data_IF_284395927100
#
_entry.id   IF_284395927100
#
_cell.length_a   1.000
_cell.length_b   1.000
_cell.length_c   1.000
_cell.angle_alpha   90.00
_cell.angle_beta   90.00
_cell.angle_gamma   90.00
#
_symmetry.space_group_name_H-M   'P 1'
#
loop_
_entity.id
_entity.type
_entity.pdbx_description
1 polymer ?
#
# COMPACT_ATOMS: atom_id res chain seq x y z
N UNK A 1 44.15 13.91 -39.70
CA UNK A 1 42.82 13.92 -39.71
C UNK A 1 41.93 13.31 -39.19
N UNK A 2 40.98 13.58 -38.73
CA UNK A 2 39.55 13.29 -37.99
C UNK A 2 38.74 12.06 -39.00
N UNK A 3 37.96 11.57 -38.18
CA UNK A 3 37.72 11.47 -36.35
C UNK A 3 36.92 9.75 -36.52
N UNK A 4 36.76 9.53 -35.27
CA UNK A 4 35.57 8.31 -34.78
C UNK A 4 34.25 8.66 -34.82
N UNK A 5 33.81 7.15 -34.95
CA UNK A 5 31.86 7.40 -34.89
C UNK A 5 31.50 5.96 -33.63
N UNK A 6 31.62 5.91 -32.74
CA UNK A 6 31.00 5.08 -31.75
C UNK A 6 29.43 5.61 -31.69
N UNK A 7 28.85 4.76 -32.11
CA UNK A 7 27.70 4.58 -32.16
C UNK A 7 26.58 4.58 -30.74
N UNK A 8 26.44 5.80 -30.13
CA UNK A 8 25.47 5.92 -29.42
C UNK A 8 23.87 5.21 -29.43
N UNK A 9 23.69 3.96 -28.77
CA UNK A 9 22.05 3.87 -29.07
C UNK A 9 21.62 2.70 -27.54
N UNK A 10 21.08 3.34 -27.10
CA UNK A 10 19.86 2.15 -26.12
C UNK A 10 20.28 2.24 -24.82
N UNK A 11 20.95 2.27 -23.62
CA UNK A 11 20.83 2.27 -22.38
C UNK A 11 19.38 2.70 -21.70
N UNK A 12 18.41 1.89 -22.46
CA UNK A 12 17.26 1.82 -21.61
C UNK A 12 16.86 1.44 -20.33
N UNK A 13 17.49 2.47 -19.06
CA UNK A 13 17.40 1.49 -17.69
C UNK A 13 15.89 1.42 -18.08
N UNK A 14 15.85 -0.67 -17.82
CA UNK A 14 14.72 -0.77 -17.37
C UNK A 14 14.17 -0.69 -15.69
N UNK A 15 13.04 0.89 -15.76
CA UNK A 15 12.70 1.09 -14.13
C UNK A 15 12.18 -0.47 -13.50
N UNK A 16 13.17 -0.84 -12.70
CA UNK A 16 13.27 -1.36 -11.59
C UNK A 16 11.08 -1.86 -11.48
N UNK A 17 10.83 -3.32 -11.59
CA UNK A 17 9.11 -3.71 -11.36
C UNK A 17 9.03 -3.63 -9.94
N UNK A 18 8.16 -2.60 -9.66
CA UNK A 18 7.33 -2.73 -8.20
C UNK A 18 6.69 -3.62 -7.72
N UNK A 19 6.41 -4.61 -8.35
CA UNK A 19 5.66 -5.68 -8.37
C UNK A 19 5.81 -6.82 -7.44
N UNK A 20 5.24 -7.02 -6.80
CA UNK A 20 5.69 -7.96 -5.88
C UNK A 20 4.94 -9.41 -5.95
N UNK A 21 3.97 -9.81 -7.39
CA UNK A 21 3.23 -10.77 -7.41
C UNK A 21 3.07 -10.50 -9.35
N UNK A 22 3.69 -11.43 -9.95
CA UNK A 22 3.98 -11.71 -11.32
C UNK A 22 2.65 -11.35 -11.91
N UNK A 23 2.85 -10.55 -13.08
CA UNK A 23 1.57 -9.60 -14.08
C UNK A 23 0.20 -10.02 -14.24
N UNK A 24 -1.10 -9.56 -14.06
CA UNK A 24 -1.71 -9.22 -15.17
C UNK A 24 -1.22 -8.36 -15.76
N UNK A 25 -1.14 -7.82 -16.71
CA UNK A 25 -0.33 -6.52 -17.94
C UNK A 25 -0.75 -5.55 -17.03
N UNK A 26 0.81 -4.73 -17.10
CA UNK A 26 0.33 -3.56 -15.93
C UNK A 26 -0.81 -2.37 -17.22
N UNK A 27 -1.54 -1.98 -16.46
CA UNK A 27 -1.81 -0.51 -17.16
C UNK A 27 -0.84 0.26 -17.35
N UNK A 28 -0.71 0.91 -18.37
CA UNK A 28 0.95 1.72 -18.44
C UNK A 28 -0.39 3.23 -18.52
N UNK A 29 -0.20 3.25 -16.97
CA UNK A 29 -0.41 4.75 -16.27
C UNK A 29 0.55 5.81 -16.83
N UNK A 30 -0.09 6.93 -17.19
CA UNK A 30 0.42 8.24 -17.30
C UNK A 30 1.33 8.46 -16.36
N UNK A 31 2.87 8.94 -16.15
CA UNK A 31 3.41 9.33 -15.11
C UNK A 31 3.16 10.58 -14.25
N UNK A 32 2.17 10.88 -12.72
CA UNK A 32 2.25 11.57 -12.41
C UNK A 32 3.33 12.39 -11.73
N UNK A 33 4.05 13.56 -12.10
CA UNK A 33 4.93 14.14 -11.54
C UNK A 33 4.42 15.21 -10.72
N UNK A 34 5.13 14.94 -9.10
CA UNK A 34 5.10 16.05 -8.31
C UNK A 34 6.45 16.87 -8.24
N UNK A 35 6.15 18.05 -7.07
CA UNK A 35 7.20 19.60 -7.18
C UNK A 35 7.94 18.83 -5.82
N UNK A 36 8.26 17.67 -4.94
CA UNK A 36 8.86 17.23 -3.61
C UNK A 36 9.71 17.64 -3.55
N UNK A 37 10.71 17.78 -2.32
CA UNK A 37 12.07 18.64 -2.40
C UNK A 37 12.94 16.54 -2.94
N UNK A 38 13.79 16.69 -3.19
CA UNK A 38 14.86 15.30 -3.97
C UNK A 38 14.90 14.48 -2.99
N UNK A 39 15.07 14.79 -1.44
CA UNK A 39 15.12 13.87 -0.43
C UNK A 39 13.87 13.05 -0.16
N UNK A 40 12.59 14.04 -0.21
CA UNK A 40 11.09 13.32 -0.38
C UNK A 40 10.61 12.00 -1.17
N UNK A 41 11.22 13.17 -2.67
CA UNK A 41 10.60 12.11 -3.84
C UNK A 41 11.79 11.13 -3.83
N UNK A 42 12.98 10.91 -3.23
CA UNK A 42 13.72 9.19 -3.34
C UNK A 42 13.06 8.93 -2.01
N UNK A 43 12.29 8.98 -0.86
CA UNK A 43 12.22 8.61 0.08
C UNK A 43 10.59 8.09 0.04
N UNK A 44 9.71 8.45 -0.91
CA UNK A 44 8.46 8.45 -1.34
C UNK A 44 8.62 7.07 -2.39
N UNK A 45 9.56 6.90 -3.18
CA UNK A 45 10.13 6.13 -4.32
C UNK A 45 10.16 4.73 -3.24
N UNK A 46 11.38 4.56 -2.38
CA UNK A 46 11.29 3.79 -1.40
C UNK A 46 10.08 3.15 -0.85
N UNK A 47 9.32 3.70 -0.62
CA UNK A 47 7.79 3.52 0.31
C UNK A 47 6.71 2.85 -0.85
N UNK A 48 6.50 3.41 -2.35
CA UNK A 48 5.93 3.22 -3.11
C UNK A 48 5.80 1.10 -2.98
N UNK A 49 6.54 0.58 -3.74
CA UNK A 49 6.64 -0.84 -3.86
C UNK A 49 6.15 -1.00 -2.41
N UNK A 50 6.61 -0.46 -1.60
CA UNK A 50 5.56 -1.81 -0.18
C UNK A 50 4.23 -1.36 -0.15
N UNK A 51 3.51 -0.28 -0.62
CA UNK A 51 1.97 -0.45 -0.82
C UNK A 51 1.58 -0.88 -2.17
N UNK A 52 2.49 -0.85 -2.86
CA UNK A 52 1.85 -1.30 -4.22
C UNK A 52 1.77 -2.81 -3.73
N UNK A 53 2.58 -3.65 -3.62
CA UNK A 53 2.44 -5.34 -2.94
C UNK A 53 2.04 -5.35 -1.96
N UNK A 54 1.01 -4.66 -1.45
CA UNK A 54 0.15 -4.83 -0.43
C UNK A 54 -1.10 -4.33 -1.28
N UNK A 55 -1.77 -3.26 -2.93
CA UNK A 55 -2.63 -3.38 -3.18
C UNK A 55 -2.62 -4.44 -4.19
N UNK A 56 -2.05 -5.44 -5.03
CA UNK A 56 -1.75 -6.54 -5.56
C UNK A 56 -2.35 -7.32 -5.07
N UNK A 57 -1.78 -7.56 -3.17
CA UNK A 57 -2.23 -8.70 -2.39
C UNK A 57 -3.93 -8.38 -2.07
N UNK A 58 -3.82 -7.31 -1.71
CA UNK A 58 -5.60 -7.10 -1.65
C UNK A 58 -6.62 -7.47 -2.84
N UNK A 59 -6.36 -6.85 -3.68
CA UNK A 59 -7.13 -7.29 -4.99
C UNK A 59 -7.16 -8.67 -5.07
N UNK A 60 -5.59 -9.34 -5.12
CA UNK A 60 -6.00 -11.23 -5.43
C UNK A 60 -7.10 -11.79 -3.77
N UNK A 61 -6.73 -10.99 -2.89
CA UNK A 61 -7.76 -11.80 -1.65
C UNK A 61 -9.02 -11.27 -1.45
N UNK A 62 -9.61 -9.88 -1.92
CA UNK A 62 -11.38 -9.63 -2.30
C UNK A 62 -11.29 -10.30 -3.25
N UNK A 63 -10.98 -10.55 -4.35
CA UNK A 63 -11.58 -11.35 -5.82
C UNK A 63 -11.74 -12.74 -5.02
N UNK A 64 -10.74 -13.61 -4.62
CA UNK A 64 -10.78 -14.86 -3.89
C UNK A 64 -12.22 -15.28 -3.19
N UNK A 65 -12.15 -14.18 -1.90
CA UNK A 65 -13.08 -13.85 -1.01
C UNK A 65 -14.45 -14.02 -1.36
N UNK A 66 -14.58 -13.29 -2.03
CA UNK A 66 -15.98 -12.91 -3.35
C UNK A 66 -16.53 -14.23 -3.74
N UNK A 67 -15.67 -15.16 -4.15
CA UNK A 67 -16.32 -16.37 -4.76
C UNK A 67 -17.30 -17.14 -3.45
N UNK A 68 -16.70 -17.53 -2.08
CA UNK A 68 -17.43 -18.19 -1.23
C UNK A 68 -18.41 -16.99 -0.45
N UNK A 69 -18.58 -16.18 -0.81
CA UNK A 69 -19.70 -15.34 -0.11
C UNK A 69 -21.07 -15.29 -0.96
N UNK A 70 -22.38 -15.12 -0.02
CA UNK A 70 -23.39 -14.64 -0.65
C UNK A 70 -23.39 -14.19 -2.19
N UNK A 71 -24.15 -13.73 -3.34
CA UNK A 71 -24.21 -12.77 -4.02
C UNK A 71 -24.08 -11.90 -4.08
N UNK A 72 -24.58 -10.98 -2.85
CA UNK A 72 -24.57 -9.35 -2.48
C UNK A 72 -23.20 -9.55 -2.00
N UNK A 73 -22.70 -9.80 -1.05
CA UNK A 73 -21.45 -9.44 -0.33
C UNK A 73 -20.53 -9.58 -1.33
N UNK A 74 -20.67 -10.99 -2.43
CA UNK A 74 -19.48 -11.76 -3.32
C UNK A 74 -19.53 -10.08 -4.66
N UNK A 75 -20.65 -9.77 -4.50
CA UNK A 75 -20.25 -8.04 -5.73
C UNK A 75 -20.20 -7.53 -5.18
N UNK A 76 -20.17 -7.02 -4.12
CA UNK A 76 -19.43 -6.26 -2.99
C UNK A 76 -17.87 -6.38 -2.97
N UNK A 77 -17.47 -7.43 -2.72
CA UNK A 77 -15.85 -8.02 -2.71
C UNK A 77 -15.24 -8.07 -4.00
N UNK A 78 -15.84 -8.42 -5.12
CA UNK A 78 -15.52 -7.75 -6.50
C UNK A 78 -15.36 -6.33 -6.53
N UNK A 79 -16.02 -5.45 -6.42
CA UNK A 79 -16.19 -4.29 -6.76
C UNK A 79 -14.74 -3.78 -5.54
N UNK A 80 -14.33 -4.13 -4.47
CA UNK A 80 -13.28 -3.81 -3.84
C UNK A 80 -11.86 -4.07 -4.51
N UNK A 81 -12.29 -5.61 -5.16
CA UNK A 81 -10.64 -6.01 -5.52
C UNK A 81 -10.68 -5.08 -6.69
N UNK A 82 -11.44 -4.57 -7.93
CA UNK A 82 -11.44 -3.98 -8.92
C UNK A 82 -10.98 -2.58 -8.00
N UNK A 83 -11.62 -1.95 -7.16
CA UNK A 83 -10.48 -0.42 -6.91
C UNK A 83 -9.00 -0.90 -6.50
N UNK A 84 -8.63 -2.08 -6.16
CA UNK A 84 -7.31 -2.46 -5.58
C UNK A 84 -6.09 -2.02 -6.76
N UNK A 85 -6.91 -2.76 -8.28
CA UNK A 85 -6.58 -2.37 -9.08
C UNK A 85 -5.74 -1.00 -9.37
N UNK A 86 -7.27 -0.64 -9.37
CA UNK A 86 -7.38 1.25 -9.85
C UNK A 86 -5.81 1.85 -8.91
N UNK A 87 -6.11 1.03 -7.25
CA UNK A 87 -5.21 1.73 -6.61
C UNK A 87 -3.43 1.51 -7.09
N UNK A 88 -3.24 -0.04 -7.13
CA UNK A 88 -2.20 -0.63 -8.23
C UNK A 88 -1.43 0.32 -8.93
N UNK A 89 -2.23 0.62 -10.36
CA UNK A 89 -2.39 1.57 -11.26
C UNK A 89 -1.95 3.12 -10.94
N UNK A 90 -2.43 3.22 -9.65
CA UNK A 90 -2.40 5.21 -9.06
C UNK A 90 -0.58 4.90 -8.43
N UNK A 91 -0.25 3.74 -7.87
CA UNK A 91 0.69 3.64 -7.47
C UNK A 91 2.05 3.61 -8.23
N UNK A 92 2.03 2.87 -9.63
CA UNK A 92 2.78 2.54 -10.45
C UNK A 92 2.63 4.01 -11.42
N UNK A 93 1.50 5.00 -11.36
CA UNK A 93 1.66 6.52 -11.94
C UNK A 93 3.11 7.01 -11.03
N UNK A 94 2.37 7.13 -9.80
CA UNK A 94 3.25 8.25 -8.88
C UNK A 94 5.07 7.43 -9.41
N UNK A 95 4.93 6.14 -9.41
CA UNK A 95 6.18 6.12 -8.86
C UNK A 95 7.26 6.48 -10.52
N UNK A 96 6.56 6.10 -11.39
CA UNK A 96 6.95 6.79 -13.07
C UNK A 96 7.56 7.95 -13.01
N UNK A 97 6.85 9.03 -12.15
CA UNK A 97 7.01 10.34 -11.68
C UNK A 97 8.08 10.37 -11.15
N UNK A 98 8.72 9.90 -9.89
CA UNK A 98 9.60 9.72 -8.80
C UNK A 98 10.91 9.27 -9.32
N UNK A 99 11.95 9.68 -9.12
CA UNK A 99 13.92 9.19 -9.20
C UNK A 99 13.44 7.52 -9.22
N UNK A 100 14.32 6.99 -9.44
CA UNK A 100 14.80 5.78 -9.60
C UNK A 100 14.57 4.98 -8.12
N UNK A 101 14.11 4.12 -7.35
CA UNK A 101 14.86 3.74 -5.73
C UNK A 101 15.94 3.18 -6.06
N UNK A 102 16.35 2.83 -4.74
CA UNK A 102 17.76 2.38 -4.40
C UNK A 102 17.46 0.43 -4.56
N UNK A 103 18.30 -0.63 -4.72
CA UNK A 103 17.58 -1.61 -4.99
C UNK A 103 16.78 -2.05 -3.50
N UNK A 104 15.77 -2.22 -4.04
CA UNK A 104 14.96 -3.00 -2.85
C UNK A 104 14.39 -4.63 -2.57
N UNK A 105 15.10 -5.17 -3.32
CA UNK A 105 15.08 -6.71 -3.25
C UNK A 105 14.67 -7.68 -1.87
N UNK A 106 15.61 -7.03 -0.98
CA UNK A 106 15.31 -7.61 0.74
C UNK A 106 14.03 -6.96 0.89
N UNK A 107 13.46 -5.55 0.56
CA UNK A 107 12.11 -5.06 1.73
C UNK A 107 10.93 -5.28 0.70
N UNK A 108 11.32 -5.90 -0.82
CA UNK A 108 9.95 -6.62 -1.45
C UNK A 108 9.79 -7.83 -1.01
N UNK A 109 10.73 -8.67 -0.98
CA UNK A 109 10.63 -10.26 -0.63
C UNK A 109 10.06 -10.35 0.89
N UNK A 110 10.80 -9.44 1.70
CA UNK A 110 9.42 -9.08 3.27
C UNK A 110 8.38 -8.71 2.93
N UNK A 111 7.74 -7.78 1.88
CA UNK A 111 6.70 -7.25 1.70
C UNK A 111 5.57 -8.59 1.03
N UNK A 112 6.36 -9.25 0.16
CA UNK A 112 5.54 -10.51 -0.56
C UNK A 112 5.27 -11.82 0.40
N UNK A 113 6.41 -11.61 1.54
CA UNK A 113 6.04 -12.30 2.48
C UNK A 113 5.10 -12.60 3.59
N UNK A 114 5.04 -10.80 3.93
CA UNK A 114 3.93 -10.37 4.67
C UNK A 114 2.54 -10.64 4.12
N UNK A 115 2.62 -10.50 2.90
CA UNK A 115 1.05 -10.51 2.39
C UNK A 115 0.64 -11.82 1.94
N UNK A 116 1.44 -13.01 1.46
CA UNK A 116 1.51 -14.17 1.36
C UNK A 116 0.98 -14.69 2.41
N UNK A 117 1.00 -14.16 3.65
CA UNK A 117 0.48 -15.19 5.17
C UNK A 117 -0.64 -14.00 5.77
N UNK A 118 -0.96 -12.93 4.88
CA UNK A 118 -2.52 -12.47 5.26
C UNK A 118 -3.38 -13.58 4.33
N UNK A 119 -3.45 -14.00 3.10
CA UNK A 119 -4.12 -14.60 2.74
C UNK A 119 -4.41 -16.34 3.28
N UNK A 120 -3.66 -16.39 4.67
CA UNK A 120 -3.99 -17.71 4.96
C UNK A 120 -4.80 -17.93 5.73
N UNK A 121 -6.01 -19.49 6.43
CA UNK A 121 -7.00 -19.41 7.07
C UNK A 121 -8.03 -19.35 6.54
N UNK A 122 -9.34 -19.61 7.32
CA UNK A 122 -10.65 -19.34 7.02
C UNK A 122 -10.80 -17.76 6.82
N UNK A 123 -11.95 -17.50 5.74
CA UNK A 123 -12.62 -16.56 5.01
C UNK A 123 -12.86 -15.11 6.12
N UNK A 124 -13.21 -15.53 7.22
CA UNK A 124 -13.34 -14.67 8.09
C UNK A 124 -11.87 -14.00 9.27
N UNK A 125 -11.07 -14.87 8.97
CA UNK A 125 -9.74 -14.62 9.57
C UNK A 125 -8.97 -13.55 8.55
N UNK A 126 -8.94 -13.85 7.37
CA UNK A 126 -8.88 -13.45 6.01
C UNK A 126 -9.34 -11.80 5.98
N UNK A 127 -10.59 -11.58 5.60
CA UNK A 127 -11.39 -10.80 6.37
C UNK A 127 -10.65 -9.42 7.13
N UNK A 128 -10.78 -10.19 8.50
CA UNK A 128 -10.24 -9.45 9.51
C UNK A 128 -8.51 -9.01 9.43
N UNK A 129 -7.88 -9.82 8.89
CA UNK A 129 -6.38 -9.24 8.52
C UNK A 129 -6.38 -7.79 7.44
N UNK A 130 -7.01 -8.21 6.76
CA UNK A 130 -7.33 -7.45 5.57
C UNK A 130 -7.74 -5.99 5.80
N UNK A 131 -8.95 -5.95 7.21
CA UNK A 131 -9.35 -4.87 7.63
C UNK A 131 -8.23 -4.41 8.27
N UNK A 132 -7.40 -5.20 8.96
CA UNK A 132 -6.73 -4.51 9.89
C UNK A 132 -5.27 -3.83 9.27
N UNK A 133 -5.23 -4.00 7.67
CA UNK A 133 -3.93 -3.76 6.84
C UNK A 133 -4.66 -2.56 6.23
N UNK A 134 -6.00 -2.16 6.27
CA UNK A 134 -6.21 -1.17 5.26
C UNK A 134 -6.44 -0.47 6.38
N UNK A 135 -6.76 -0.46 7.57
CA UNK A 135 -7.01 -0.02 8.79
C UNK A 135 -5.78 1.15 9.09
N UNK A 136 -4.50 0.35 8.92
CA UNK A 136 -3.03 0.99 9.22
C UNK A 136 -2.55 1.58 8.04
N UNK A 137 -3.27 1.25 7.06
CA UNK A 137 -2.68 1.88 5.40
C UNK A 137 -3.29 3.32 5.13
N UNK A 138 -4.34 3.80 6.16
CA UNK A 138 -5.53 4.52 5.89
C UNK A 138 -4.54 5.41 6.98
N UNK A 139 -4.16 5.03 8.40
CA UNK A 139 -3.28 5.78 9.52
C UNK A 139 -2.14 5.98 8.83
N UNK A 140 -1.18 5.42 8.11
CA UNK A 140 -0.42 5.74 8.00
C UNK A 140 -0.67 6.96 6.26
N UNK A 141 -1.39 6.90 5.49
CA UNK A 141 -1.79 7.89 4.62
C UNK A 141 -2.17 9.05 5.30
N UNK A 142 -3.11 9.04 6.21
CA UNK A 142 -3.67 10.29 7.15
C UNK A 142 -2.35 11.11 7.87
N UNK A 143 -1.22 10.32 8.57
CA UNK A 143 0.12 10.95 8.64
C UNK A 143 0.85 11.81 7.61
N UNK A 144 1.17 10.86 6.53
CA UNK A 144 2.24 11.33 5.31
C UNK A 144 1.55 12.19 5.23
N UNK A 145 0.27 12.62 5.38
CA UNK A 145 -0.92 13.97 4.30
C UNK A 145 -1.27 14.88 5.53
N UNK A 146 -0.72 14.94 6.78
CA UNK A 146 -1.09 15.61 7.68
C UNK A 146 -0.35 16.99 7.20
N UNK A 147 -0.97 18.86 7.56
CA UNK A 147 -0.45 19.84 7.06
C UNK A 147 0.52 19.74 7.53
N UNK A 148 1.40 20.75 6.68
CA UNK A 148 2.71 20.77 6.96
C UNK A 148 3.65 19.75 6.91
N UNK A 149 3.70 18.56 6.11
CA UNK A 149 4.42 17.30 5.62
C UNK A 149 4.50 17.68 4.24
N UNK A 150 5.57 17.40 3.53
CA UNK A 150 5.92 17.56 2.08
C UNK A 150 5.17 16.99 0.86
N UNK A 151 4.11 15.91 1.68
CA UNK A 151 3.19 15.10 0.72
C UNK A 151 2.01 16.01 0.86
N UNK A 152 1.97 16.91 2.08
CA UNK A 152 0.36 17.24 1.92
C UNK A 152 0.57 18.38 1.42
N UNK A 153 1.71 19.09 0.84
CA UNK A 153 1.37 20.41 -0.23
C UNK A 153 1.82 20.39 -1.18
N UNK A 154 1.99 18.78 -1.69
CA UNK A 154 2.42 18.83 -3.44
C UNK A 154 0.81 18.28 -3.88
N UNK A 155 0.70 19.52 -5.26
CA UNK A 155 -0.63 19.80 -5.57
C UNK A 155 -1.22 18.34 -6.60
N UNK A 156 0.15 17.53 -6.89
CA UNK A 156 -0.05 16.72 -7.89
C UNK A 156 -0.25 15.28 -7.60
N UNK A 157 0.81 15.03 -6.18
CA UNK A 157 0.22 14.02 -5.65
C UNK A 157 -0.48 13.94 -4.18
N UNK A 158 -0.54 14.97 -3.90
CA UNK A 158 -1.72 14.92 -2.48
C UNK A 158 -2.91 14.26 -2.58
N UNK A 159 -3.59 14.87 -3.75
CA UNK A 159 -4.86 14.09 -4.24
C UNK A 159 -5.12 12.79 -4.77
N UNK A 160 -3.97 12.22 -4.97
CA UNK A 160 -3.81 10.69 -5.30
C UNK A 160 -4.10 9.97 -3.92
N UNK A 161 -3.10 10.44 -2.96
CA UNK A 161 -3.19 9.83 -1.78
C UNK A 161 -3.90 9.34 -1.22
N UNK A 162 -4.38 10.75 -1.36
CA UNK A 162 -6.07 11.20 -0.53
C UNK A 162 -7.40 10.54 -1.28
N UNK A 163 -6.69 9.91 -2.10
CA UNK A 163 -7.86 9.31 -3.16
C UNK A 163 -8.06 7.92 -2.80
N UNK A 164 -6.85 7.27 -2.33
CA UNK A 164 -6.34 6.20 -2.00
C UNK A 164 -6.80 5.69 -0.35
N UNK A 165 -6.42 6.74 0.27
CA UNK A 165 -6.96 7.09 1.36
C UNK A 165 -8.27 6.87 1.55
N UNK A 166 -9.31 7.36 1.26
CA UNK A 166 -10.62 7.73 1.53
C UNK A 166 -11.41 6.47 1.16
N UNK A 167 -10.88 5.64 -0.34
CA UNK A 167 -11.41 4.32 -0.68
C UNK A 167 -10.88 2.86 0.50
N UNK A 168 -9.24 3.18 0.58
CA UNK A 168 -8.93 2.36 1.96
C UNK A 168 -10.21 2.26 2.96
N UNK A 169 -10.41 3.59 3.87
CA UNK A 169 -11.49 3.96 4.98
C UNK A 169 -12.98 3.32 4.36
N UNK A 170 -13.51 3.58 3.26
CA UNK A 170 -14.40 2.56 2.76
C UNK A 170 -14.12 1.01 3.06
N UNK A 171 -12.95 0.44 2.54
CA UNK A 171 -12.91 -1.27 2.20
C UNK A 171 -12.43 -1.43 4.04
N UNK A 172 -12.12 -0.67 4.99
CA UNK A 172 -12.24 -0.85 6.16
C UNK A 172 -13.62 -1.24 6.52
N UNK A 173 -14.62 -0.40 6.14
CA UNK A 173 -15.73 -0.29 6.53
C UNK A 173 -16.72 -1.45 6.22
N UNK A 174 -16.70 -1.92 4.87
CA UNK A 174 -16.94 -3.17 4.07
C UNK A 174 -16.83 -4.07 4.55
N UNK A 175 -15.48 -4.37 5.19
CA UNK A 175 -15.00 -5.58 5.39
C UNK A 175 -15.21 -6.05 6.80
N UNK A 176 -14.99 -4.72 7.88
CA UNK A 176 -15.39 -4.93 8.90
C UNK A 176 -16.80 -5.30 9.34
N UNK A 177 -17.66 -4.63 8.58
CA UNK A 177 -19.33 -5.57 8.37
C UNK A 177 -19.65 -6.65 8.26
N UNK A 178 -18.80 -7.16 7.14
CA UNK A 178 -18.94 -8.71 6.88
C UNK A 178 -17.68 -9.49 7.41
N UNK A 179 -17.34 -9.01 8.62
CA UNK A 179 -16.87 -10.04 9.82
C UNK A 179 -17.12 -10.14 11.14
N UNK A 180 -18.00 -8.77 11.37
CA UNK A 180 -18.29 -8.68 12.80
C UNK A 180 -19.55 -10.17 12.93
N UNK A 181 -20.19 -10.24 11.83
CA UNK A 181 -21.25 -11.54 12.37
C UNK A 181 -20.76 -12.69 12.12
N UNK A 182 -19.56 -13.07 12.26
CA UNK A 182 -18.61 -14.35 11.70
C UNK A 182 -17.29 -14.74 12.90
N UNK A 183 -17.05 -13.35 13.57
CA UNK A 183 -16.31 -13.58 14.84
C UNK A 183 -16.78 -11.99 15.70
N UNK A 184 -16.12 -12.76 17.06
CA UNK A 184 -16.08 -11.58 18.03
C UNK A 184 -15.46 -10.46 17.96
N UNK A 185 -15.65 -9.46 18.33
CA UNK A 185 -14.66 -8.30 18.80
C UNK A 185 -13.81 -8.31 19.08
N UNK A 186 -13.73 -9.17 20.22
CA UNK A 186 -12.08 -9.63 20.96
C UNK A 186 -10.91 -10.48 20.00
N UNK A 187 -11.43 -11.49 19.13
CA UNK A 187 -11.09 -11.77 18.02
C UNK A 187 -10.36 -10.76 17.06
N UNK A 188 -11.52 -10.10 16.47
CA UNK A 188 -10.94 -9.43 15.52
C UNK A 188 -9.68 -8.57 16.01
N UNK A 189 -9.59 -7.66 17.18
CA UNK A 189 -9.03 -7.11 17.71
C UNK A 189 -7.34 -7.72 17.68
N UNK A 190 -7.47 -9.18 18.51
CA UNK A 190 -6.57 -9.92 18.39
C UNK A 190 -5.47 -10.22 17.15
N UNK A 191 -6.35 -10.37 15.79
CA UNK A 191 -6.11 -10.86 14.65
C UNK A 191 -5.40 -9.47 14.63
N UNK A 192 -6.28 -8.52 14.22
CA UNK A 192 -5.55 -7.11 14.36
C UNK A 192 -4.33 -6.74 14.46
N UNK A 193 -3.84 -7.08 16.05
CA UNK A 193 -2.84 -6.49 16.50
C UNK A 193 -1.49 -6.92 15.96
N UNK A 194 -1.65 -8.46 15.79
CA UNK A 194 -0.89 -9.30 15.50
C UNK A 194 -0.34 -8.86 13.69
N UNK A 195 -1.18 -8.88 12.64
CA UNK A 195 -1.47 -8.10 11.63
C UNK A 195 -0.35 -6.52 11.68
N UNK A 196 -0.76 -5.92 12.37
CA UNK A 196 -0.52 -4.71 12.51
C UNK A 196 1.02 -4.81 13.35
N UNK A 197 1.60 -5.35 14.26
CA UNK A 197 2.71 -5.68 15.05
C UNK A 197 3.74 -5.89 13.67
N UNK A 198 3.57 -6.53 12.88
CA UNK A 198 3.98 -7.17 11.43
C UNK A 198 4.27 -6.17 10.60
N UNK A 199 2.91 -5.46 10.30
CA UNK A 199 3.19 -4.54 9.34
C UNK A 199 4.22 -3.28 9.64
N UNK A 200 4.40 -2.93 11.34
CA UNK A 200 5.11 -1.91 12.07
C UNK A 200 6.17 -2.75 11.93
N UNK A 201 6.90 -3.78 11.92
CA UNK A 201 8.68 -4.71 11.72
C UNK A 201 8.23 -4.66 10.43
N UNK A 202 7.92 -4.40 9.42
CA UNK A 202 8.20 -4.13 8.10
C UNK A 202 8.45 -2.76 7.55
N UNK A 203 7.41 -2.04 8.38
CA UNK A 203 7.80 -0.72 7.68
C UNK A 203 8.89 0.11 8.82
N UNK A 204 9.37 -0.74 10.04
CA UNK A 204 10.71 -0.43 10.11
C UNK A 204 11.67 -0.37 9.77
N UNK A 205 11.67 -1.22 8.74
CA UNK A 205 13.01 -1.42 7.48
C UNK A 205 13.27 -0.07 6.95
N UNK A 206 12.11 0.75 6.37
CA UNK A 206 12.17 1.78 5.67
C UNK A 206 11.81 2.93 6.54
N UNK A 207 12.13 3.03 8.05
CA UNK A 207 12.56 4.38 8.73
C UNK A 207 12.62 5.52 8.30
N UNK A 208 13.98 5.45 7.68
CA UNK A 208 14.73 6.80 7.20
C UNK A 208 13.95 7.55 6.22
N UNK A 209 13.30 6.56 5.16
CA UNK A 209 11.99 7.31 4.42
C UNK A 209 11.31 7.86 5.18
N UNK A 210 10.70 7.45 6.21
CA UNK A 210 9.12 7.93 6.89
C UNK A 210 9.80 9.57 6.95
N UNK A 211 11.18 9.36 7.97
CA UNK A 211 11.69 10.44 8.55
C UNK A 211 11.75 11.32 7.19
N UNK A 212 12.66 11.25 6.03
CA UNK A 212 12.68 12.19 5.16
C UNK A 212 11.40 12.68 4.84
N UNK A 213 10.14 12.33 5.06
CA UNK A 213 8.75 12.35 4.74
C UNK A 213 7.67 13.56 5.71
N UNK A 214 8.82 13.63 6.95
CA UNK A 214 8.10 14.09 8.17
C UNK A 214 7.33 13.39 9.06
N UNK A 215 7.68 12.51 8.29
CA UNK A 215 6.73 11.33 9.34
C UNK A 215 7.75 10.52 11.12
N UNK A 216 7.31 10.81 12.34
CA UNK A 216 7.88 10.34 13.19
C UNK A 216 7.93 8.26 12.94
N UNK A 217 9.07 8.07 12.72
CA UNK A 217 9.04 6.21 12.43
C UNK A 217 9.03 5.87 13.90
N UNK A 218 8.69 6.38 15.16
CA UNK A 218 7.97 5.81 16.43
C UNK A 218 6.70 5.77 16.22
N UNK A 219 6.14 6.03 15.74
CA UNK A 219 4.76 6.01 15.63
C UNK A 219 4.51 4.98 14.57
N UNK A 220 5.34 4.06 13.70
CA UNK A 220 4.98 2.52 13.20
C UNK A 220 5.14 1.78 13.94
N UNK A 221 6.04 2.17 15.57
CA UNK A 221 5.75 1.38 16.82
C UNK A 221 4.43 0.78 17.65
N UNK A 222 4.41 2.44 17.72
CA UNK A 222 2.78 2.72 19.14
C UNK A 222 2.28 3.08 18.24
N UNK A 223 1.64 3.57 17.32
CA UNK A 223 0.28 4.01 16.57
C UNK A 223 -0.44 2.92 15.68
N UNK A 224 0.76 2.69 14.69
CA UNK A 224 0.57 1.57 13.83
C UNK A 224 -0.18 -0.13 14.66
N UNK A 225 0.64 0.04 15.11
CA UNK A 225 0.66 -1.75 16.11
C UNK A 225 -0.80 -0.91 17.55
N UNK A 226 -1.15 -0.07 17.27
CA UNK A 226 -1.88 0.40 18.34
C UNK A 226 -2.91 1.32 18.08
N UNK A 227 -4.06 0.83 17.12
CA UNK A 227 -5.09 1.86 16.58
C UNK A 227 -5.50 2.27 17.81
N UNK A 228 -6.07 3.72 17.63
CA UNK A 228 -6.99 4.21 18.22
C UNK A 228 -8.72 4.04 18.21
N UNK A 229 -8.87 3.71 19.56
CA UNK A 229 -10.38 3.13 19.41
C UNK A 229 -11.25 3.59 18.46
N UNK A 230 -11.31 4.64 18.28
CA UNK A 230 -12.03 5.64 17.16
C UNK A 230 -12.02 5.06 15.45
N UNK A 231 -11.15 4.34 15.27
CA UNK A 231 -10.92 3.76 13.93
C UNK A 231 -11.78 2.56 14.02
N UNK A 232 -12.61 1.87 15.27
CA UNK A 232 -12.95 0.64 15.53
C UNK A 232 -14.25 1.33 16.11
N UNK A 233 -14.65 2.47 15.93
CA UNK A 233 -15.81 3.17 16.30
C UNK A 233 -16.55 4.08 15.28
N UNK A 234 -17.42 3.85 14.33
CA UNK A 234 -18.77 4.31 13.74
C UNK A 234 -19.90 4.29 14.70
#
# INVERSE_FOLDING_TARGET
>A
MNSPTASDSDLRVKSPSLRCFTPAKAAIAAPVYGALPEKAAHALAVLLPILGCGEEAAGLAFYDLADGEDPEAGNVLRRVAAEEQVHDGLIQALAAGLPAPPDQTRLRAMSRRFHLELGRGDSAIRLARIAALDSAVCLLLSRLLRPGTPLAGDAALAPVLRRIARDEARHVQITRELVISRMSETSLKIVGTMVRERLGALLVEASDAFEALSFDPHWLQTDVARLPAALYHA
#
